data_IF_842592435266
#
_entry.id   IF_842592435266
#
_cell.length_a   1.000
_cell.length_b   1.000
_cell.length_c   1.000
_cell.angle_alpha   90.00
_cell.angle_beta   90.00
_cell.angle_gamma   90.00
#
_symmetry.space_group_name_H-M   'P 1'
#
loop_
_entity.id
_entity.type
_entity.pdbx_description
1 polymer ?
#
# COMPACT_ATOMS: atom_id res chain seq x y z
N UNK A 1 -30.61 38.30 20.05
CA UNK A 1 -29.65 39.45 19.47
C UNK A 1 -30.54 40.33 20.49
N UNK A 2 -29.68 41.59 21.05
CA UNK A 2 -29.74 42.32 21.66
C UNK A 2 -29.51 43.54 20.78
N UNK A 3 -30.17 44.70 20.93
CA UNK A 3 -30.02 46.33 20.13
C UNK A 3 -30.23 47.24 21.44
N UNK A 4 -28.43 47.87 21.50
CA UNK A 4 -28.03 48.72 22.17
C UNK A 4 -29.15 49.49 22.02
N UNK A 5 -28.68 50.63 22.88
CA UNK A 5 -29.12 52.12 22.86
C UNK A 5 -29.11 53.07 21.38
N UNK A 6 -27.84 52.66 21.08
CA UNK A 6 -26.94 53.61 20.36
C UNK A 6 -27.05 52.93 18.92
N UNK A 7 -28.40 52.01 18.37
CA UNK A 7 -28.44 51.56 17.37
C UNK A 7 -27.83 50.01 17.11
N UNK A 8 -26.88 49.77 17.91
CA UNK A 8 -25.35 48.86 17.76
C UNK A 8 -26.01 47.34 17.70
N UNK A 9 -25.79 46.05 17.43
CA UNK A 9 -25.73 44.90 17.76
C UNK A 9 -24.74 44.59 18.70
N UNK A 10 -25.76 44.04 19.86
CA UNK A 10 -25.01 43.48 20.68
C UNK A 10 -25.03 41.88 20.35
N UNK A 11 -24.19 41.04 20.36
CA UNK A 11 -24.00 39.70 20.24
C UNK A 11 -23.08 39.44 21.67
N UNK A 12 -23.88 37.91 22.13
CA UNK A 12 -23.54 37.23 23.08
C UNK A 12 -21.65 37.00 22.98
N UNK A 13 -21.15 36.96 23.92
CA UNK A 13 -20.04 36.49 23.83
C UNK A 13 -19.35 35.55 23.35
N UNK A 14 -20.66 34.31 24.17
CA UNK A 14 -20.38 33.02 23.26
C UNK A 14 -20.27 32.96 22.03
N UNK A 15 -21.17 33.30 21.46
CA UNK A 15 -21.56 33.21 20.25
C UNK A 15 -20.70 34.36 19.14
N UNK A 16 -20.33 35.67 19.98
CA UNK A 16 -19.31 36.04 19.32
C UNK A 16 -17.81 36.01 18.95
N UNK A 17 -17.55 35.03 20.15
CA UNK A 17 -15.96 34.86 20.34
C UNK A 17 -15.41 33.66 19.07
N UNK A 18 -15.88 32.53 18.65
CA UNK A 18 -15.41 32.37 17.90
C UNK A 18 -15.57 32.85 16.46
N UNK A 19 -16.02 33.61 15.92
CA UNK A 19 -15.53 34.82 15.07
C UNK A 19 -15.18 35.87 15.12
N UNK A 20 -14.64 36.04 16.33
CA UNK A 20 -13.54 37.36 16.36
C UNK A 20 -12.11 37.15 16.63
N UNK A 21 -11.70 35.50 16.58
CA UNK A 21 -10.30 34.74 17.04
C UNK A 21 -10.11 34.20 16.00
N UNK A 22 -9.16 34.68 15.11
CA UNK A 22 -8.74 33.48 13.90
C UNK A 22 -8.45 32.54 14.63
N UNK A 23 -9.02 31.48 13.84
CA UNK A 23 -8.73 30.00 13.98
C UNK A 23 -7.86 29.08 14.52
N UNK A 24 -7.09 29.78 15.48
CA UNK A 24 -5.88 28.75 15.77
C UNK A 24 -5.88 27.12 15.84
N UNK A 25 -6.94 26.55 14.97
CA UNK A 25 -7.00 25.13 14.30
C UNK A 25 -5.57 25.37 13.04
N UNK A 26 -4.86 24.28 13.95
CA UNK A 26 -4.08 23.73 12.98
C UNK A 26 -4.62 23.27 11.86
N UNK A 27 -4.40 24.20 10.48
CA UNK A 27 -5.49 23.79 9.26
C UNK A 27 -4.56 22.28 8.79
N UNK A 28 -3.73 22.02 9.24
CA UNK A 28 -3.18 20.60 8.75
C UNK A 28 -4.15 19.67 9.29
N UNK A 29 -4.21 19.93 10.86
CA UNK A 29 -5.09 18.97 11.65
C UNK A 29 -6.71 18.86 11.60
N UNK A 30 -6.98 19.84 11.31
CA UNK A 30 -8.18 20.32 10.61
C UNK A 30 -8.39 19.34 8.99
N UNK A 31 -7.40 19.74 8.41
CA UNK A 31 -7.77 18.75 6.58
C UNK A 31 -7.73 17.67 7.01
N UNK A 32 -6.65 17.08 8.02
CA UNK A 32 -6.89 15.69 8.41
C UNK A 32 -8.16 14.49 8.92
N UNK A 33 -9.08 15.51 9.46
CA UNK A 33 -10.20 15.24 10.22
C UNK A 33 -11.41 15.85 9.14
N UNK A 34 -10.97 15.99 7.84
CA UNK A 34 -12.22 16.49 6.56
C UNK A 34 -12.13 15.41 5.94
N UNK A 35 -13.42 13.98 5.86
CA UNK A 35 -13.54 13.03 4.73
C UNK A 35 -13.29 14.60 3.45
N UNK A 36 -12.94 13.74 2.65
CA UNK A 36 -12.55 14.54 0.87
C UNK A 36 -13.53 14.91 0.38
N UNK A 37 -14.61 14.54 0.71
CA UNK A 37 -16.10 14.63 0.22
C UNK A 37 -16.43 15.75 0.73
N UNK A 38 -16.27 16.13 1.59
CA UNK A 38 -16.59 17.25 2.56
C UNK A 38 -15.92 19.12 2.15
N UNK A 39 -14.77 18.65 1.70
CA UNK A 39 -14.36 19.25 0.92
C UNK A 39 -14.32 20.58 -0.11
N UNK A 40 -14.85 21.67 0.01
CA UNK A 40 -15.30 22.46 -1.00
C UNK A 40 -14.52 21.69 -2.55
N UNK A 41 -15.16 22.16 -3.63
CA UNK A 41 -15.10 21.64 -4.99
C UNK A 41 -13.83 22.06 -5.80
N UNK A 42 -13.60 22.92 -5.37
CA UNK A 42 -12.24 23.73 -5.90
C UNK A 42 -10.83 23.48 -4.89
N UNK A 43 -11.01 23.16 -3.48
CA UNK A 43 -9.87 22.07 -2.67
C UNK A 43 -10.00 20.79 -2.95
N UNK A 44 -10.76 20.04 -3.31
CA UNK A 44 -10.65 18.54 -4.12
C UNK A 44 -9.87 18.50 -4.97
N UNK A 45 -10.03 18.73 -6.08
CA UNK A 45 -8.50 19.02 -7.24
C UNK A 45 -7.10 18.71 -6.47
N UNK A 46 -6.86 20.29 -5.85
CA UNK A 46 -5.61 20.33 -4.60
C UNK A 46 -4.89 19.02 -3.95
N UNK A 47 -6.01 18.51 -3.16
CA UNK A 47 -5.96 17.49 -2.14
C UNK A 47 -5.63 16.38 -3.44
N UNK A 48 -6.29 15.57 -3.50
CA UNK A 48 -5.79 14.72 -4.87
C UNK A 48 -4.48 14.96 -5.47
N UNK A 49 -4.29 16.20 -5.78
CA UNK A 49 -2.89 16.69 -6.50
C UNK A 49 -1.72 16.21 -5.54
N UNK A 50 -2.34 16.78 -4.32
CA UNK A 50 -1.43 16.59 -3.15
C UNK A 50 -0.79 15.19 -3.04
N UNK A 51 -1.93 14.55 -2.61
CA UNK A 51 -1.82 13.10 -2.40
C UNK A 51 -1.38 12.22 -3.15
N UNK A 52 -1.35 12.77 -4.51
CA UNK A 52 -0.48 11.80 -5.90
C UNK A 52 0.68 12.36 -5.70
N UNK A 53 1.21 13.71 -5.38
CA UNK A 53 2.62 14.32 -5.09
C UNK A 53 3.25 13.11 -4.09
N UNK A 54 2.30 13.14 -2.56
CA UNK A 54 3.18 12.17 -1.84
C UNK A 54 3.25 10.60 -2.02
N UNK A 55 2.63 10.02 -2.99
CA UNK A 55 2.22 8.86 -3.60
C UNK A 55 3.73 9.28 -3.94
N UNK A 56 3.96 9.46 -5.13
CA UNK A 56 5.38 9.51 -6.31
C UNK A 56 6.30 9.64 -5.63
N UNK A 57 6.46 10.81 -4.54
CA UNK A 57 7.63 10.98 -3.52
C UNK A 57 8.28 9.90 -2.15
N UNK A 58 7.12 9.15 -2.15
CA UNK A 58 7.36 7.70 -1.20
C UNK A 58 7.63 6.69 -2.28
N UNK A 59 7.00 6.77 -3.75
CA UNK A 59 7.88 5.76 -4.70
C UNK A 59 9.32 6.06 -4.98
N UNK A 60 9.68 7.61 -4.71
CA UNK A 60 11.35 7.52 -5.17
C UNK A 60 11.79 7.14 -4.07
N UNK A 61 11.39 7.29 -2.86
CA UNK A 61 12.17 7.32 -1.53
C UNK A 61 12.23 5.85 -1.37
N UNK A 62 11.83 5.19 -2.11
CA UNK A 62 11.98 3.25 -2.11
C UNK A 62 10.92 3.09 -0.39
N UNK A 63 9.82 3.83 -0.35
CA UNK A 63 8.88 3.19 0.63
C UNK A 63 8.20 2.94 0.33
N UNK A 64 7.71 2.99 -1.15
CA UNK A 64 6.34 2.26 -1.16
C UNK A 64 6.65 1.48 -2.90
N UNK A 65 6.50 0.22 -3.19
CA UNK A 65 6.80 -0.36 -3.98
C UNK A 65 5.19 -0.71 -4.63
N UNK A 66 5.50 -0.59 -6.49
CA UNK A 66 4.27 -0.69 -7.19
C UNK A 66 3.83 -2.44 -7.07
N UNK A 67 3.01 -2.82 -6.91
CA UNK A 67 2.47 -4.43 -6.80
C UNK A 67 2.52 -4.78 -8.03
N UNK A 68 2.72 -4.66 -9.31
CA UNK A 68 3.14 -4.71 -10.54
C UNK A 68 4.96 -5.21 -10.97
N UNK A 69 5.73 -3.80 -10.15
CA UNK A 69 7.25 -4.28 -9.87
C UNK A 69 7.23 -5.26 -9.00
N UNK A 70 6.83 -4.95 -7.71
CA UNK A 70 7.25 -6.35 -7.14
C UNK A 70 6.34 -8.34 -7.85
N UNK A 71 5.72 -8.15 -8.24
CA UNK A 71 5.09 -9.51 -8.97
C UNK A 71 6.35 -9.72 -10.12
N UNK A 72 6.42 -9.10 -10.68
CA UNK A 72 7.65 -8.89 -11.74
C UNK A 72 8.82 -9.39 -10.87
N UNK A 73 9.58 -8.88 -10.54
CA UNK A 73 10.81 -9.18 -9.89
C UNK A 73 10.40 -10.54 -8.94
N UNK A 74 9.58 -10.65 -8.27
CA UNK A 74 9.11 -12.35 -7.88
C UNK A 74 9.06 -13.27 -9.16
N UNK A 75 8.44 -12.86 -10.10
CA UNK A 75 8.11 -13.97 -11.36
C UNK A 75 10.04 -14.31 -12.30
N UNK A 76 10.24 -13.03 -12.52
CA UNK A 76 12.04 -13.36 -12.92
C UNK A 76 12.60 -14.30 -12.06
N UNK A 77 12.40 -13.96 -10.35
CA UNK A 77 13.28 -14.59 -9.66
C UNK A 77 12.79 -16.47 -9.58
N UNK A 78 11.43 -16.45 -9.44
CA UNK A 78 10.92 -17.88 -9.85
C UNK A 78 11.00 -18.96 -10.56
N UNK A 79 11.40 -17.71 -12.23
CA UNK A 79 11.82 -18.49 -13.54
C UNK A 79 13.21 -18.84 -13.48
N UNK A 80 13.95 -18.28 -12.52
CA UNK A 80 15.51 -18.53 -12.58
C UNK A 80 15.94 -19.80 -11.63
N UNK A 81 14.56 -20.10 -10.19
CA UNK A 81 15.18 -20.98 -9.30
C UNK A 81 14.46 -21.88 -10.34
N UNK A 82 13.13 -22.02 -11.09
CA UNK A 82 12.71 -23.43 -12.24
C UNK A 82 13.69 -23.82 -13.12
N UNK A 83 14.57 -22.99 -13.60
CA UNK A 83 15.39 -23.15 -14.76
C UNK A 83 16.48 -23.82 -13.92
N UNK A 84 16.55 -23.89 -12.81
CA UNK A 84 18.56 -23.80 -12.25
C UNK A 84 17.54 -24.89 -11.56
N UNK A 85 16.41 -25.57 -10.70
CA UNK A 85 16.23 -26.79 -10.49
C UNK A 85 15.77 -27.97 -11.31
N UNK A 86 15.24 -28.03 -12.76
CA UNK A 86 15.69 -28.66 -13.99
C UNK A 86 16.69 -28.65 -14.20
N UNK A 87 17.58 -28.04 -14.52
CA UNK A 87 19.18 -28.58 -14.82
C UNK A 87 19.84 -29.35 -13.77
N UNK A 88 19.29 -29.91 -12.30
CA UNK A 88 20.28 -30.12 -11.80
C UNK A 88 20.21 -31.74 -11.86
N UNK A 89 18.75 -32.48 -12.39
CA UNK A 89 18.54 -33.66 -12.96
C UNK A 89 19.82 -33.98 -14.05
N UNK A 90 20.17 -33.58 -15.06
CA UNK A 90 20.87 -33.50 -16.21
C UNK A 90 22.51 -33.16 -15.53
N UNK A 91 22.98 -32.50 -14.38
CA UNK A 91 23.97 -31.74 -14.49
C UNK A 91 24.78 -32.92 -13.26
N UNK A 92 23.32 -33.99 -12.52
CA UNK A 92 23.98 -34.94 -11.30
C UNK A 92 24.05 -36.22 -12.19
N UNK A 93 22.99 -36.19 -13.64
CA UNK A 93 23.39 -37.84 -14.35
C UNK A 93 24.91 -37.46 -15.45
N UNK A 94 24.95 -35.87 -15.59
CA UNK A 94 26.76 -35.98 -16.57
C UNK A 94 27.57 -36.23 -15.10
N UNK A 95 27.32 -35.57 -14.25
CA UNK A 95 29.00 -35.55 -13.37
C UNK A 95 29.10 -37.15 -12.40
N UNK A 96 27.83 -37.60 -12.14
CA UNK A 96 28.09 -38.87 -11.70
C UNK A 96 27.03 -40.27 -11.85
N UNK A 97 26.72 -39.54 -13.14
CA UNK A 97 25.91 -41.18 -13.62
C UNK A 97 24.61 -41.03 -12.79
N UNK A 98 23.24 -41.47 -13.26
CA UNK A 98 21.91 -42.14 -12.68
C UNK A 98 21.77 -42.50 -13.32
N UNK A 99 20.71 -43.40 -12.56
CA UNK A 99 19.86 -44.96 -13.19
C UNK A 99 18.51 -44.25 -13.07
N UNK A 100 17.52 -44.95 -14.32
CA UNK A 100 16.04 -44.41 -14.37
C UNK A 100 15.21 -44.15 -13.29
N UNK A 101 15.37 -44.77 -12.36
CA UNK A 101 14.94 -44.80 -10.79
C UNK A 101 14.97 -43.67 -10.20
N UNK A 102 16.20 -43.22 -10.10
CA UNK A 102 16.90 -41.93 -9.29
C UNK A 102 16.98 -40.88 -10.37
N UNK A 103 16.71 -40.94 -11.37
CA UNK A 103 16.46 -39.52 -12.30
C UNK A 103 15.03 -39.21 -12.17
N UNK A 104 13.89 -40.23 -12.12
CA UNK A 104 12.49 -40.12 -12.24
C UNK A 104 12.34 -40.16 -10.55
N UNK A 105 12.94 -40.42 -9.25
CA UNK A 105 13.06 -39.31 -8.10
C UNK A 105 13.23 -38.10 -8.15
N UNK A 106 14.75 -37.63 -8.85
CA UNK A 106 14.99 -36.47 -8.58
C UNK A 106 14.36 -35.40 -9.01
N UNK A 107 13.84 -35.82 -10.33
CA UNK A 107 12.73 -35.31 -11.23
C UNK A 107 11.38 -34.53 -10.52
N UNK A 108 11.05 -36.04 -9.95
CA UNK A 108 9.69 -35.81 -8.94
C UNK A 108 10.10 -34.85 -7.93
N UNK A 109 11.25 -34.64 -7.82
CA UNK A 109 11.55 -34.23 -5.94
C UNK A 109 11.71 -32.50 -6.58
N UNK A 110 11.97 -32.10 -7.37
CA UNK A 110 12.02 -30.62 -8.41
C UNK A 110 11.01 -30.40 -8.37
N UNK A 111 10.35 -31.00 -8.81
CA UNK A 111 8.61 -30.65 -9.25
C UNK A 111 7.94 -30.73 -7.71
N UNK A 112 8.13 -31.46 -6.96
CA UNK A 112 7.37 -31.12 -5.56
C UNK A 112 8.00 -30.07 -4.48
N UNK A 113 9.17 -29.70 -4.84
CA UNK A 113 9.79 -28.37 -4.55
C UNK A 113 8.80 -27.02 -5.29
N UNK A 114 9.07 -27.08 -6.78
CA UNK A 114 8.57 -25.56 -7.17
C UNK A 114 6.71 -25.96 -6.81
N UNK A 115 6.01 -26.75 -6.66
CA UNK A 115 4.16 -27.26 -6.15
C UNK A 115 4.59 -26.36 -5.14
N UNK A 116 5.79 -26.82 -4.11
CA UNK A 116 5.51 -26.25 -2.74
C UNK A 116 6.15 -24.67 -2.63
N UNK A 117 6.62 -24.13 -3.50
CA UNK A 117 7.36 -22.82 -3.67
C UNK A 117 5.61 -22.26 -4.08
N UNK A 118 5.02 -22.45 -5.16
CA UNK A 118 3.38 -22.32 -5.67
C UNK A 118 2.75 -22.04 -4.36
N UNK A 119 2.91 -22.78 -3.44
CA UNK A 119 1.39 -23.08 -2.73
C UNK A 119 2.17 -22.41 -1.43
N UNK A 120 3.23 -22.30 -1.08
CA UNK A 120 3.69 -21.48 -0.35
C UNK A 120 3.44 -19.78 -0.25
N UNK A 121 3.49 -19.18 -1.52
CA UNK A 121 3.33 -18.08 -1.84
C UNK A 121 1.91 -18.13 -1.75
N UNK A 122 0.49 -18.40 -2.49
CA UNK A 122 -0.28 -18.34 -2.90
C UNK A 122 -1.19 -18.92 -1.34
N UNK A 123 -0.53 -19.17 -0.82
CA UNK A 123 -0.89 -19.59 1.02
C UNK A 123 -0.82 -18.00 1.94
N UNK A 124 0.43 -17.92 1.70
CA UNK A 124 1.03 -16.43 2.65
C UNK A 124 0.31 -15.35 1.67
N UNK A 125 0.10 -15.40 0.66
CA UNK A 125 -0.56 -14.15 -0.15
C UNK A 125 -1.58 -14.05 0.46
N UNK A 126 -2.46 -14.96 0.66
CA UNK A 126 -4.06 -15.26 1.67
C UNK A 126 -3.70 -14.89 3.08
N UNK A 127 -2.98 -15.33 3.86
CA UNK A 127 -2.85 -14.92 5.25
C UNK A 127 -2.08 -13.90 6.02
N UNK A 128 -1.20 -13.39 4.91
CA UNK A 128 0.10 -11.98 5.23
C UNK A 128 -1.06 -10.94 4.15
N UNK A 129 -2.03 -10.60 4.62
CA UNK A 129 -2.56 -8.84 4.53
C UNK A 129 -1.26 -8.05 5.05
N UNK A 130 -0.61 -7.90 3.60
CA UNK A 130 0.19 -7.03 3.58
C UNK A 130 -0.81 -5.54 2.96
N UNK A 131 -0.76 -5.31 4.55
CA UNK A 131 -1.77 -3.79 4.42
C UNK A 131 -1.50 -2.69 3.13
N UNK A 132 -2.36 -2.87 2.46
CA UNK A 132 -2.56 -1.83 1.12
C UNK A 132 -2.16 -0.19 1.61
N UNK A 133 -1.51 0.70 1.19
CA UNK A 133 -2.03 2.02 1.94
C UNK A 133 -3.15 2.60 1.49
N UNK A 134 -4.26 1.76 0.54
CA UNK A 134 -5.56 2.16 0.89
C UNK A 134 -6.47 1.87 1.62
N UNK A 135 -6.14 0.14 2.69
CA UNK A 135 -6.60 0.33 3.91
C UNK A 135 -6.05 1.26 4.77
N UNK A 136 -4.81 1.90 4.71
CA UNK A 136 -4.19 2.59 6.14
C UNK A 136 -5.10 3.77 5.64
N UNK A 137 -5.20 4.50 4.44
CA UNK A 137 -6.02 5.63 3.76
C UNK A 137 -7.40 5.50 4.64
N UNK A 138 -8.03 4.71 4.56
CA UNK A 138 -9.72 3.97 4.99
C UNK A 138 -9.50 3.93 6.30
N UNK A 139 -8.67 4.01 6.80
CA UNK A 139 -8.58 3.42 8.45
C UNK A 139 -8.31 4.72 9.21
N UNK A 140 -7.82 5.76 8.59
CA UNK A 140 -7.44 6.89 8.69
C UNK A 140 -8.62 7.87 8.54
N UNK A 141 -9.69 7.19 7.77
CA UNK A 141 -10.61 8.05 7.30
C UNK A 141 -12.37 8.28 8.12
N UNK A 142 -11.85 6.88 9.33
CA UNK A 142 -12.87 6.66 9.73
C UNK A 142 -12.78 7.30 11.62
#
# INVERSE_FOLDING_TARGET
MRTAQNGGKIYDIKTAAPFLIDPVTDIDAFLQTIKADKLPEKLRETYWNAKIKEAKYRVMAGELWPTESVMEVFSETFKTIKKVTQLWVDTVEETKGLNDEQRTLLTELVDRLQDNIYKGLVSQAKSSETESILKDLSDAAD
#
